data_IF_231209094734
#
_entry.id   IF_231209094734
#
_cell.length_a   1.000
_cell.length_b   1.000
_cell.length_c   1.000
_cell.angle_alpha   90.00
_cell.angle_beta   90.00
_cell.angle_gamma   90.00
#
_symmetry.space_group_name_H-M   'P 1'
#
loop_
_entity.id
_entity.type
_entity.pdbx_description
1 polymer ?
#
# COMPACT_ATOMS: atom_id res chain seq x y z
N UNK A 1 0.54 -14.17 2.14
CA UNK A 1 1.84 -13.36 2.13
C UNK A 1 1.93 -13.50 0.37
N UNK A 2 2.34 -12.53 -0.40
CA UNK A 2 2.88 -13.00 -2.19
C UNK A 2 3.73 -12.85 -2.23
N UNK A 3 4.62 -14.00 -2.80
CA UNK A 3 5.78 -13.78 -3.07
C UNK A 3 6.24 -13.06 -4.08
N UNK A 4 7.38 -12.40 -3.59
CA UNK A 4 7.93 -11.30 -4.82
C UNK A 4 8.26 -11.82 -6.16
N UNK A 5 7.88 -11.39 -7.37
CA UNK A 5 7.83 -12.14 -8.80
C UNK A 5 9.34 -11.41 -9.43
N UNK A 6 9.92 -10.71 -8.68
CA UNK A 6 11.49 -10.31 -8.88
C UNK A 6 12.20 -9.72 -7.70
N UNK A 7 12.86 -10.31 -6.47
CA UNK A 7 13.32 -9.43 -5.75
C UNK A 7 15.04 -8.62 -6.36
N UNK A 8 15.05 -7.24 -6.19
CA UNK A 8 15.91 -6.20 -6.68
C UNK A 8 16.95 -6.67 -6.54
N UNK A 9 18.35 -6.89 -7.04
CA UNK A 9 19.57 -7.45 -6.68
C UNK A 9 20.66 -6.10 -6.45
N UNK A 10 20.04 -5.23 -6.69
CA UNK A 10 20.30 -3.70 -6.57
C UNK A 10 20.58 -2.98 -4.70
N UNK A 11 18.82 -3.60 -4.66
CA UNK A 11 19.03 -2.95 -3.02
C UNK A 11 19.04 -4.50 -1.89
N UNK A 12 19.05 -4.26 -0.56
CA UNK A 12 19.56 -5.44 0.74
C UNK A 12 17.97 -5.15 1.30
N UNK A 13 17.22 -5.98 0.78
CA UNK A 13 16.22 -5.95 1.35
C UNK A 13 15.24 -6.85 2.29
N UNK A 14 15.12 -7.02 3.44
CA UNK A 14 15.20 -7.66 4.60
C UNK A 14 13.27 -7.48 4.89
N UNK A 15 12.91 -8.82 5.07
CA UNK A 15 11.31 -8.56 5.14
C UNK A 15 11.25 -9.70 6.78
N UNK A 16 10.72 -9.14 7.65
CA UNK A 16 10.01 -9.87 8.68
C UNK A 16 8.36 -9.82 8.55
N UNK A 17 7.83 -10.94 8.36
CA UNK A 17 6.79 -10.99 8.14
C UNK A 17 6.02 -12.52 9.04
N UNK A 18 5.07 -11.80 10.39
CA UNK A 18 4.52 -12.54 11.40
C UNK A 18 3.20 -12.93 11.60
N UNK A 19 2.54 -13.53 11.09
CA UNK A 19 0.94 -13.20 10.99
C UNK A 19 0.87 -14.10 12.03
N UNK A 20 -0.53 -13.40 12.50
CA UNK A 20 -1.30 -14.02 13.94
C UNK A 20 -1.98 -15.57 13.76
N UNK A 21 -2.51 -15.93 12.28
CA UNK A 21 -2.71 -17.03 12.02
C UNK A 21 -2.30 -17.83 10.57
N UNK A 22 -2.56 -18.53 9.95
CA UNK A 22 -2.09 -18.82 8.84
C UNK A 22 -2.56 -18.10 7.24
N UNK A 23 -3.61 -17.45 7.99
CA UNK A 23 -4.00 -17.02 6.86
C UNK A 23 -4.39 -15.46 7.45
N UNK A 24 -4.15 -13.90 7.26
CA UNK A 24 -4.20 -12.80 7.32
C UNK A 24 -4.65 -12.00 7.00
N UNK A 25 -4.97 -10.63 6.98
CA UNK A 25 -5.09 -8.98 6.54
C UNK A 25 -3.71 -8.58 5.73
N UNK A 26 -2.61 -8.73 7.03
CA UNK A 26 -1.42 -8.23 6.87
C UNK A 26 -0.97 -8.92 5.58
N UNK A 27 -0.10 -7.56 4.36
CA UNK A 27 0.37 -7.72 3.38
C UNK A 27 1.49 -6.94 3.48
N UNK A 28 2.56 -7.78 2.03
CA UNK A 28 3.83 -6.64 1.36
C UNK A 28 3.62 -7.15 0.27
N UNK A 29 4.08 -6.13 -0.95
CA UNK A 29 4.36 -6.15 -1.62
C UNK A 29 5.56 -6.12 -2.00
N UNK A 30 6.69 -6.30 -2.97
CA UNK A 30 8.00 -6.33 -3.60
C UNK A 30 8.59 -6.32 -5.26
N UNK A 31 7.77 -5.27 -6.04
CA UNK A 31 7.80 -5.21 -7.24
C UNK A 31 9.06 -4.64 -8.02
N UNK A 32 9.82 -5.42 -8.71
CA UNK A 32 10.98 -4.43 -9.27
C UNK A 32 10.76 -4.23 -11.20
N UNK A 33 10.26 -3.23 -10.83
CA UNK A 33 9.91 -2.37 -12.46
C UNK A 33 10.80 -1.93 -13.45
N UNK A 34 12.25 -2.35 -12.83
CA UNK A 34 13.27 -1.67 -13.91
C UNK A 34 13.58 -0.55 -13.82
N UNK A 35 13.24 0.23 -13.84
CA UNK A 35 13.44 1.58 -13.72
C UNK A 35 13.09 2.05 -12.17
N UNK A 36 11.88 1.64 -11.54
CA UNK A 36 11.36 1.77 -10.03
C UNK A 36 11.31 0.74 -9.11
N UNK A 37 11.46 0.26 -8.18
CA UNK A 37 11.40 -0.84 -7.54
C UNK A 37 10.33 -0.30 -6.45
N UNK A 38 8.83 -0.58 -5.93
CA UNK A 38 7.62 -0.25 -5.28
C UNK A 38 8.04 -1.23 -4.16
N UNK A 39 7.56 -0.88 -3.07
CA UNK A 39 7.72 -1.57 -1.90
C UNK A 39 6.18 -1.33 -0.97
N UNK A 40 5.47 -2.10 -0.52
CA UNK A 40 4.35 -1.54 0.16
C UNK A 40 4.10 -2.75 1.24
N UNK A 41 3.56 -2.14 2.18
CA UNK A 41 3.63 -3.03 3.47
C UNK A 41 1.57 -2.62 4.05
N UNK A 42 1.10 -3.35 4.13
CA UNK A 42 -0.34 -3.20 4.29
C UNK A 42 -1.48 -3.86 5.13
N UNK A 43 -1.60 -3.07 6.47
CA UNK A 43 -2.49 -4.26 7.24
C UNK A 43 -4.10 -4.23 6.63
N UNK A 44 -4.69 -4.92 6.75
CA UNK A 44 -6.40 -5.07 5.96
C UNK A 44 -6.65 -4.84 6.71
N UNK A 45 -8.42 -4.74 7.09
CA UNK A 45 -9.48 -4.46 8.25
C UNK A 45 -9.87 -6.25 8.19
N UNK A 46 -9.12 -6.73 9.21
CA UNK A 46 -10.08 -8.12 9.89
C UNK A 46 -8.88 -9.21 10.07
N UNK A 47 -9.03 -10.07 10.20
CA UNK A 47 -8.16 -11.46 10.71
C UNK A 47 -8.80 -13.08 10.05
N UNK A 48 -7.87 -13.53 9.93
CA UNK A 48 -8.72 -15.18 9.57
C UNK A 48 -8.62 -14.89 7.87
N UNK A 49 -10.00 -15.50 7.62
CA UNK A 49 -10.31 -15.73 6.31
C UNK A 49 -11.30 -14.26 5.46
N UNK A 50 -11.45 -13.89 6.53
CA UNK A 50 -12.22 -12.14 5.97
C UNK A 50 -10.87 -11.39 5.47
N UNK A 51 -9.65 -10.83 6.52
CA UNK A 51 -8.86 -10.36 5.97
C UNK A 51 -8.13 -10.76 5.29
N UNK A 52 -8.02 -12.21 5.09
CA UNK A 52 -7.11 -12.79 3.42
C UNK A 52 -7.98 -12.97 2.46
N UNK A 53 -9.23 -12.38 2.40
CA UNK A 53 -10.41 -12.27 0.94
C UNK A 53 -9.74 -10.86 0.79
N UNK A 54 -9.96 -10.05 1.53
CA UNK A 54 -9.77 -8.35 1.40
C UNK A 54 -8.11 -8.25 1.11
N UNK A 55 -6.79 -8.68 1.58
CA UNK A 55 -5.37 -8.95 1.42
C UNK A 55 -5.48 -9.42 -0.51
N UNK A 56 -6.44 -10.59 -0.57
CA UNK A 56 -6.42 -10.94 -1.84
C UNK A 56 -6.69 -9.74 -2.85
N UNK A 57 -7.88 -9.19 -2.61
CA UNK A 57 -9.00 -7.94 -3.38
C UNK A 57 -7.94 -6.72 -3.83
N UNK A 58 -7.09 -6.10 -2.26
CA UNK A 58 -5.96 -4.99 -2.43
C UNK A 58 -5.15 -5.70 -3.34
N UNK A 59 -4.31 -6.85 -2.66
CA UNK A 59 -3.42 -7.00 -4.07
C UNK A 59 -3.66 -7.26 -5.19
N UNK A 60 -4.80 -7.47 -5.84
CA UNK A 60 -4.98 -7.37 -7.64
C UNK A 60 -5.45 -5.86 -7.95
N UNK A 61 -5.85 -5.28 -6.31
CA UNK A 61 -6.09 -3.28 -6.66
C UNK A 61 -4.75 -3.09 -7.45
N UNK A 62 -3.47 -3.17 -6.42
CA UNK A 62 -2.28 -3.19 -6.48
C UNK A 62 -1.75 -3.38 -8.06
N UNK A 63 -2.10 -4.88 -8.53
CA UNK A 63 -1.39 -5.24 -9.64
C UNK A 63 -1.72 -4.31 -10.45
N UNK A 64 -3.33 -4.08 -10.43
CA UNK A 64 -3.71 -3.23 -11.44
C UNK A 64 -3.42 -1.57 -11.77
N UNK A 65 -3.04 -0.96 -10.30
CA UNK A 65 -2.45 0.33 -10.42
C UNK A 65 -1.24 0.32 -11.11
N UNK A 66 -0.43 -0.62 -10.47
CA UNK A 66 0.89 -1.29 -11.22
C UNK A 66 0.87 -0.59 -12.86
N UNK A 67 -0.43 -1.49 -13.08
CA UNK A 67 0.05 -1.69 -14.59
C UNK A 67 -1.06 -0.54 -15.56
N UNK A 68 -0.90 0.41 -15.15
CA UNK A 68 -1.72 1.66 -15.32
C UNK A 68 -0.60 2.45 -15.55
N UNK A 69 -0.26 3.41 -16.72
CA UNK A 69 0.65 4.09 -17.26
C UNK A 69 0.14 5.54 -16.63
N UNK A 70 -0.59 6.09 -16.52
CA UNK A 70 -1.21 6.92 -15.56
C UNK A 70 -0.56 7.57 -14.10
N UNK A 71 -0.33 6.15 -13.62
CA UNK A 71 -0.40 6.01 -12.05
C UNK A 71 1.07 6.04 -12.06
N UNK A 72 1.85 7.76 -11.37
CA UNK A 72 3.22 7.45 -11.50
C UNK A 72 3.85 7.98 -10.16
N UNK A 73 3.52 8.26 -9.05
CA UNK A 73 3.54 8.99 -7.81
C UNK A 73 2.94 7.73 -6.49
N UNK A 74 3.62 7.45 -5.19
CA UNK A 74 3.47 7.01 -4.21
C UNK A 74 1.83 7.08 -3.98
N UNK A 75 1.59 8.59 -3.98
CA UNK A 75 0.12 9.03 -3.52
C UNK A 75 -0.80 8.22 -4.31
N UNK A 76 -0.29 8.89 -5.82
CA UNK A 76 -1.16 7.87 -6.98
C UNK A 76 -1.87 6.34 -6.73
N UNK A 77 -0.83 5.97 -6.63
CA UNK A 77 -1.35 4.59 -6.31
C UNK A 77 -1.82 4.69 -5.33
N UNK A 78 -2.08 5.08 -3.71
CA UNK A 78 -2.74 4.74 -2.64
C UNK A 78 -4.34 5.36 -3.61
N UNK A 79 -4.28 6.36 -4.21
CA UNK A 79 -5.85 6.95 -4.56
C UNK A 79 -6.41 5.81 -5.40
N UNK A 80 -5.49 5.37 -6.59
CA UNK A 80 -5.85 4.36 -7.50
C UNK A 80 -6.91 3.18 -6.54
N UNK A 81 -5.82 2.83 -6.10
CA UNK A 81 -6.00 1.35 -4.99
C UNK A 81 -7.57 1.85 -4.21
N UNK A 82 -7.74 3.20 -3.70
CA UNK A 82 -9.14 3.56 -2.83
C UNK A 82 -9.88 3.30 -3.73
N UNK A 83 -9.86 4.06 -4.78
CA UNK A 83 -11.26 3.69 -5.90
C UNK A 83 -11.28 2.58 -6.32
N UNK A 84 -10.38 1.68 -6.20
CA UNK A 84 -10.89 0.29 -6.95
C UNK A 84 -11.36 -0.46 -6.23
N UNK A 85 -10.99 -0.46 -4.48
CA UNK A 85 -11.48 -1.54 -3.61
C UNK A 85 -12.91 -0.70 -3.28
N UNK A 86 -12.89 1.01 -2.88
CA UNK A 86 -14.16 0.87 -2.87
C UNK A 86 -15.65 0.67 -3.94
N UNK A 87 -14.79 0.75 -5.55
CA UNK A 87 -15.85 -0.09 -6.05
C UNK A 87 -16.00 -1.46 -6.12
N UNK A 88 -14.93 -2.09 -5.93
CA UNK A 88 -15.08 -3.49 -6.07
C UNK A 88 -16.39 -3.77 -4.28
N UNK A 89 -16.05 -3.06 -3.36
CA UNK A 89 -17.03 -3.60 -2.09
C UNK A 89 -18.34 -2.48 -2.22
N UNK A 90 -18.49 -2.50 -3.46
CA UNK A 90 -19.56 -0.88 -3.59
C UNK A 90 -20.03 0.10 -2.06
N UNK A 91 -18.49 0.37 -1.71
CA UNK A 91 -18.74 1.26 -0.17
C UNK A 91 -18.64 2.79 -0.71
N UNK A 92 -19.44 3.11 -1.01
CA UNK A 92 -19.52 4.18 -2.07
C UNK A 92 -20.14 5.81 -0.92
N UNK A 93 -21.31 4.99 -0.11
CA UNK A 93 -22.16 5.73 0.87
C UNK A 93 -22.29 4.94 2.20
N UNK A 94 -21.94 5.76 2.81
CA UNK A 94 -21.60 4.96 4.52
C UNK A 94 -23.05 4.91 5.34
N UNK A 95 -24.46 5.57 4.41
CA UNK A 95 -25.69 5.31 4.64
C UNK A 95 -26.05 3.79 3.77
N UNK A 96 -25.32 3.36 3.03
CA UNK A 96 -25.66 2.26 2.36
C UNK A 96 -24.71 0.88 2.52
N UNK A 97 -23.35 1.34 3.24
CA UNK A 97 -22.72 0.35 3.15
C UNK A 97 -23.19 -0.57 4.51
N UNK A 98 -22.82 -1.87 4.66
CA UNK A 98 -22.64 -3.13 5.53
C UNK A 98 -21.74 -3.23 5.99
N UNK A 99 -20.35 -2.48 5.93
CA UNK A 99 -18.76 -2.80 6.28
C UNK A 99 -18.33 -1.21 5.84
N UNK A 100 -17.45 -1.26 6.46
CA UNK A 100 -15.99 -0.68 6.50
C UNK A 100 -14.79 -0.90 6.14
N UNK A 101 -14.56 -1.98 5.41
CA UNK A 101 -13.41 -2.48 4.89
C UNK A 101 -12.35 -1.74 3.73
N UNK A 102 -11.06 -2.09 4.30
CA UNK A 102 -9.81 -1.43 3.55
C UNK A 102 -8.94 -1.73 4.36
N UNK A 103 -7.99 -0.48 4.11
CA UNK A 103 -6.37 -1.21 4.78
C UNK A 103 -5.38 0.17 5.14
N UNK A 104 -4.85 0.00 6.29
CA UNK A 104 -4.14 1.15 7.04
C UNK A 104 -2.20 0.31 6.20
N UNK A 105 -1.42 1.44 6.10
CA UNK A 105 -0.48 1.18 5.11
C UNK A 105 0.40 2.14 4.62
N UNK A 106 1.47 1.54 4.15
CA UNK A 106 2.65 2.65 3.37
C UNK A 106 3.00 1.95 2.06
N UNK A 107 3.00 2.70 0.40
CA UNK A 107 3.94 2.43 -0.10
C UNK A 107 4.81 3.13 -0.45
N UNK A 108 6.06 2.60 -0.55
CA UNK A 108 7.83 3.33 -1.21
C UNK A 108 7.92 3.36 -2.35
N UNK A 109 8.15 4.07 -3.27
CA UNK A 109 8.93 3.93 -4.55
C UNK A 109 10.40 4.58 -4.47
N UNK A 110 11.03 3.10 -4.78
CA UNK A 110 13.00 3.81 -5.03
C UNK A 110 12.96 4.19 -6.35
N UNK A 111 13.04 5.65 -7.00
CA UNK A 111 13.61 5.73 -7.90
C UNK A 111 15.24 5.51 -8.63
N UNK A 112 15.29 4.27 -9.22
CA UNK A 112 16.80 4.14 -9.65
C UNK A 112 17.42 4.83 -10.42
N UNK A 113 17.17 5.85 -10.95
CA UNK A 113 18.03 6.68 -12.04
C UNK A 113 18.11 8.19 -11.11
N UNK A 114 17.02 8.20 -10.43
CA UNK A 114 17.26 9.62 -9.42
C UNK A 114 17.55 9.45 -8.21
N UNK A 115 17.87 8.53 -7.92
CA UNK A 115 18.33 7.43 -6.42
C UNK A 115 17.26 8.43 -5.26
N UNK A 116 16.33 8.88 -5.38
CA UNK A 116 14.94 9.30 -5.07
C UNK A 116 14.05 8.29 -4.10
N UNK A 117 13.45 8.82 -3.30
CA UNK A 117 12.40 7.54 -2.73
C UNK A 117 11.25 8.70 -2.32
N UNK A 118 9.96 7.85 -2.87
CA UNK A 118 8.88 8.92 -2.75
C UNK A 118 7.71 7.55 -2.08
N UNK A 119 7.20 8.41 -1.05
CA UNK A 119 6.94 7.85 -0.05
C UNK A 119 5.12 8.05 0.08
N UNK A 120 4.46 7.56 0.14
CA UNK A 120 2.81 7.90 0.85
C UNK A 120 2.31 6.71 1.53
N UNK A 121 1.17 7.33 2.60
CA UNK A 121 0.90 6.20 3.38
C UNK A 121 -0.64 6.59 3.79
N UNK A 122 -1.29 5.63 4.24
CA UNK A 122 -2.84 5.45 5.00
C UNK A 122 -2.66 5.58 6.25
N UNK A 123 -2.21 6.35 7.25
CA UNK A 123 -2.08 6.21 9.10
C UNK A 123 -0.98 5.14 9.37
N UNK A 124 0.19 5.20 8.38
CA UNK A 124 1.25 4.41 8.88
C UNK A 124 2.39 5.55 8.92
N UNK A 125 3.24 5.32 9.01
CA UNK A 125 4.38 5.96 8.75
C UNK A 125 5.92 4.98 8.56
N UNK A 126 6.91 6.12 7.87
CA UNK A 126 8.15 5.36 7.41
C UNK A 126 8.94 5.84 8.28
N UNK A 127 10.51 5.30 8.62
CA UNK A 127 11.35 5.88 9.01
C UNK A 127 12.63 5.64 7.74
N UNK A 128 13.14 6.62 8.07
CA UNK A 128 14.56 6.99 6.74
C UNK A 128 15.27 7.28 8.06
N UNK A 129 16.32 6.35 7.63
CA UNK A 129 18.07 6.27 8.08
C UNK A 129 18.82 6.81 7.00
N UNK A 130 19.33 7.98 7.40
CA UNK A 130 20.88 8.53 6.46
C UNK A 130 21.88 7.76 6.71
N UNK A 131 23.14 7.67 5.88
CA UNK A 131 24.09 6.98 6.21
C UNK A 131 25.27 7.64 7.04
N UNK A 132 24.75 8.89 7.96
CA UNK A 132 25.43 9.57 8.90
C UNK A 132 24.44 9.28 10.20
N UNK A 133 23.41 8.21 10.43
CA UNK A 133 22.96 7.56 11.42
C UNK A 133 21.39 8.67 11.76
N UNK A 134 21.43 9.73 11.06
CA UNK A 134 20.22 10.66 11.45
C UNK A 134 19.13 9.80 10.88
N UNK A 135 18.11 9.61 11.42
CA UNK A 135 16.46 9.19 11.81
C UNK A 135 15.14 10.60 11.57
N UNK A 136 14.56 10.47 9.90
CA UNK A 136 13.97 11.23 9.77
C UNK A 136 12.64 10.24 9.68
N UNK A 137 11.15 10.44 10.37
CA UNK A 137 10.07 9.87 10.22
C UNK A 137 8.86 10.79 9.44
N UNK A 138 8.75 9.63 8.74
CA UNK A 138 7.82 10.42 7.30
C UNK A 138 6.19 9.83 7.42
N UNK A 139 5.46 10.87 7.94
CA UNK A 139 3.88 10.83 8.29
C UNK A 139 3.38 10.70 6.77
N UNK A 140 2.06 9.83 6.79
CA UNK A 140 1.29 9.91 5.85
C UNK A 140 0.05 10.37 6.38
N UNK A 141 -1.30 9.94 5.14
CA UNK A 141 -2.31 10.98 5.15
C UNK A 141 -3.11 9.92 7.27
N UNK A 142 -4.00 10.76 7.51
CA UNK A 142 -4.63 10.10 8.50
C UNK A 142 -5.94 9.27 8.16
N UNK A 143 -6.18 8.72 6.67
CA UNK A 143 -7.16 7.95 6.12
C UNK A 143 -6.83 6.59 5.99
N UNK A 144 -7.75 5.85 5.83
CA UNK A 144 -7.32 4.39 5.62
C UNK A 144 -8.00 4.42 3.95
N UNK A 145 -7.18 3.51 3.28
CA UNK A 145 -7.36 3.46 2.02
C UNK A 145 -8.84 2.50 1.74
N UNK A 146 -9.94 2.40 1.03
CA UNK A 146 -10.99 1.26 0.74
C UNK A 146 -12.18 2.64 1.85
N UNK A 147 -11.82 2.99 3.36
CA UNK A 147 -12.72 3.15 4.18
C UNK A 147 -13.76 3.82 3.40
N UNK A 148 -15.13 3.66 3.69
CA UNK A 148 -16.70 4.45 3.48
C UNK A 148 -16.60 5.78 3.91
N UNK A 149 -15.59 6.15 4.79
CA UNK A 149 -15.30 7.55 5.81
C UNK A 149 -14.47 8.25 4.88
N UNK A 150 -13.55 7.67 3.68
CA UNK A 150 -13.46 8.69 3.08
C UNK A 150 -13.44 8.86 1.73
N UNK A 151 -13.95 10.12 1.35
CA UNK A 151 -14.65 10.63 0.13
C UNK A 151 -13.97 9.31 -1.38
N UNK A 152 -14.98 9.08 -2.19
CA UNK A 152 -14.00 8.51 -3.27
C UNK A 152 -12.82 9.02 -3.93
N UNK A 153 -13.07 10.54 -3.99
CA UNK A 153 -12.61 11.53 -5.04
C UNK A 153 -11.31 11.73 -3.80
N UNK A 154 -10.88 11.11 -3.03
CA UNK A 154 -9.91 11.60 -2.10
C UNK A 154 -8.55 11.48 -2.62
N UNK A 155 -7.47 12.18 -2.51
CA UNK A 155 -6.26 12.03 -3.16
C UNK A 155 -5.08 11.95 -1.89
N UNK A 156 -4.44 11.01 -2.02
CA UNK A 156 -3.19 10.54 -1.07
C UNK A 156 -2.25 11.18 -1.54
N UNK A 157 -1.04 11.80 -0.70
CA UNK A 157 -0.41 12.56 -0.45
C UNK A 157 0.84 11.91 -0.82
N UNK A 158 2.12 12.42 -1.46
CA UNK A 158 3.41 11.97 -1.77
C UNK A 158 4.01 12.62 -0.97
N UNK A 159 5.20 12.12 -0.45
CA UNK A 159 6.01 12.84 0.13
C UNK A 159 7.66 12.15 -0.42
#
# INVERSE_FOLDING_TARGET
AQLPKKIPTDLDVSILWKPLNIVGGDIYILEDLGDDVVIAVLDCTGHGVPGALLSTITSAAFDRAMNDPAVKTAGQYLTTVHQLIKNILNQHDKAESTSDEGFDGSICIYHRKQKELSFASARNSMLVISGDGQVEELKGDRKSVGSVRVPLNYAFKTS
#
